data_IF_677088418001
#
_entry.id   IF_677088418001
#
_cell.length_a   1.000
_cell.length_b   1.000
_cell.length_c   1.000
_cell.angle_alpha   90.00
_cell.angle_beta   90.00
_cell.angle_gamma   90.00
#
_symmetry.space_group_name_H-M   'P 1'
#
loop_
_entity.id
_entity.type
_entity.pdbx_description
1 polymer ?
#
# COMPACT_ATOMS: atom_id res chain seq x y z
N UNK A 1 4.57 0.72 -7.24
CA UNK A 1 4.59 1.30 -9.15
C UNK A 1 5.24 2.66 -8.27
N UNK A 2 5.22 3.22 -7.60
CA UNK A 2 5.94 4.50 -6.88
C UNK A 2 7.44 4.42 -7.66
N UNK A 3 8.67 3.02 -7.47
CA UNK A 3 9.71 3.48 -7.91
C UNK A 3 10.05 3.53 -9.29
N UNK A 4 8.70 2.53 -9.73
CA UNK A 4 9.09 2.73 -11.48
C UNK A 4 8.76 4.10 -11.70
N UNK A 5 8.01 4.70 -11.25
CA UNK A 5 7.56 6.29 -11.87
C UNK A 5 8.78 7.00 -11.42
N UNK A 6 9.41 6.91 -10.39
CA UNK A 6 10.34 7.56 -9.84
C UNK A 6 11.47 7.29 -11.08
N UNK A 7 12.02 6.26 -11.89
CA UNK A 7 12.73 5.83 -12.83
C UNK A 7 14.10 5.79 -11.79
N UNK A 8 14.44 5.34 -10.39
CA UNK A 8 15.10 5.32 -9.86
C UNK A 8 15.69 2.97 -10.22
N UNK A 9 16.91 3.01 -9.99
CA UNK A 9 16.97 1.89 -10.19
C UNK A 9 16.97 0.75 -8.78
N UNK A 10 16.36 -0.59 -9.33
CA UNK A 10 15.57 -0.63 -7.32
C UNK A 10 15.73 -2.28 -7.96
N UNK A 11 15.29 -2.99 -6.68
CA UNK A 11 15.36 -4.83 -6.99
C UNK A 11 13.93 -4.70 -6.51
N UNK A 12 13.06 -5.84 -7.32
CA UNK A 12 11.74 -6.64 -6.42
C UNK A 12 12.30 -7.86 -6.00
N UNK A 13 12.09 -8.25 -4.82
CA UNK A 13 12.27 -9.48 -4.34
C UNK A 13 11.16 -10.04 -3.91
N UNK A 14 10.27 -11.11 -4.42
CA UNK A 14 8.91 -11.69 -4.38
C UNK A 14 9.44 -12.88 -2.50
N UNK A 15 8.57 -12.52 -1.93
CA UNK A 15 8.35 -13.41 -0.28
C UNK A 15 7.67 -14.71 -0.62
N UNK A 16 7.95 -15.71 -0.25
CA UNK A 16 7.27 -16.84 0.09
C UNK A 16 6.69 -16.97 1.65
N UNK A 17 5.84 -16.93 2.25
CA UNK A 17 4.92 -16.83 3.57
C UNK A 17 5.43 -17.85 4.32
N UNK A 18 5.18 -18.93 3.52
CA UNK A 18 4.75 -19.99 4.02
C UNK A 18 6.31 -20.99 4.38
N UNK A 19 7.53 -20.73 3.57
CA UNK A 19 8.71 -20.73 3.14
C UNK A 19 9.52 -20.05 4.38
N UNK A 20 9.62 -18.85 4.78
CA UNK A 20 10.26 -17.84 5.07
C UNK A 20 11.60 -18.00 5.27
N UNK A 21 12.22 -17.79 4.06
CA UNK A 21 14.03 -18.47 3.67
C UNK A 21 14.67 -16.87 4.99
N UNK A 22 16.13 -17.76 5.73
CA UNK A 22 16.51 -17.51 6.23
C UNK A 22 17.14 -15.67 6.18
N UNK A 23 17.62 -15.74 5.32
CA UNK A 23 18.37 -13.83 4.48
C UNK A 23 16.92 -13.12 4.72
N UNK A 24 15.68 -13.08 4.73
CA UNK A 24 14.58 -12.58 4.61
C UNK A 24 14.78 -12.35 6.17
N UNK A 25 14.66 -13.57 7.09
CA UNK A 25 13.72 -12.95 8.63
C UNK A 25 15.05 -12.31 9.06
N UNK A 26 16.60 -12.29 8.86
CA UNK A 26 17.54 -11.62 8.91
C UNK A 26 17.38 -9.95 8.86
N UNK A 27 16.82 -10.03 6.96
CA UNK A 27 16.54 -8.41 6.91
C UNK A 27 14.99 -7.37 7.58
N UNK A 28 14.09 -8.57 7.74
CA UNK A 28 13.23 -7.73 7.87
C UNK A 28 12.31 -8.72 9.12
N UNK A 29 13.23 -8.97 10.59
CA UNK A 29 12.14 -10.32 11.18
C UNK A 29 10.56 -10.08 11.71
N UNK A 30 9.82 -10.81 11.65
CA UNK A 30 8.71 -10.56 11.66
C UNK A 30 7.75 -9.95 11.05
N UNK A 31 8.43 -9.11 9.79
CA UNK A 31 7.82 -8.16 8.88
C UNK A 31 7.29 -8.60 7.80
N UNK A 32 5.57 -8.40 7.75
CA UNK A 32 4.96 -9.10 6.86
C UNK A 32 4.76 -7.97 5.74
N UNK A 33 5.25 -8.70 4.10
CA UNK A 33 5.46 -7.85 3.14
C UNK A 33 3.72 -6.77 3.04
N UNK A 34 3.86 -6.10 2.53
CA UNK A 34 5.28 -4.98 1.98
C UNK A 34 6.25 -4.10 2.59
N UNK A 35 7.53 -4.47 2.50
CA UNK A 35 8.64 -3.62 3.14
C UNK A 35 9.34 -3.35 2.01
N UNK A 36 10.17 -2.59 2.38
CA UNK A 36 11.55 -1.42 1.53
C UNK A 36 12.71 -1.50 2.47
N UNK A 37 13.46 -1.66 1.74
CA UNK A 37 15.37 -1.34 2.91
C UNK A 37 15.67 -0.68 1.92
N UNK A 38 16.18 0.49 2.47
CA UNK A 38 16.75 1.95 1.58
C UNK A 38 18.34 2.08 2.73
N UNK A 39 19.44 1.92 2.12
CA UNK A 39 21.06 1.59 2.20
C UNK A 39 20.78 1.16 4.08
N UNK A 40 20.56 -0.29 3.66
CA UNK A 40 20.57 -1.35 5.14
C UNK A 40 19.30 -0.89 6.14
N UNK A 41 18.68 0.18 6.40
CA UNK A 41 17.11 0.33 6.92
C UNK A 41 16.08 -0.15 6.16
N UNK A 42 15.04 -1.14 7.39
CA UNK A 42 14.08 -1.61 7.00
C UNK A 42 12.89 -0.29 7.26
N UNK A 43 12.11 -0.86 5.85
CA UNK A 43 10.98 0.29 6.36
C UNK A 43 9.53 -0.48 6.08
N UNK A 44 8.67 -0.09 6.81
CA UNK A 44 7.52 -1.12 6.81
C UNK A 44 6.20 0.53 6.80
N UNK A 45 5.02 -0.66 6.74
CA UNK A 45 3.82 0.42 6.34
C UNK A 45 3.79 1.29 4.89
N UNK A 46 3.22 0.73 4.32
CA UNK A 46 2.61 1.29 2.64
C UNK A 46 2.73 2.28 2.60
N UNK A 47 1.82 3.62 3.56
CA UNK A 47 1.50 4.93 3.60
C UNK A 47 3.55 5.68 3.85
N UNK A 48 3.40 4.78 5.19
CA UNK A 48 5.22 5.54 5.43
C UNK A 48 6.05 5.62 4.17
N UNK A 49 6.10 4.18 3.72
CA UNK A 49 7.00 3.98 2.62
C UNK A 49 6.73 4.92 1.48
N UNK A 50 5.80 5.02 1.10
CA UNK A 50 5.20 6.15 0.20
C UNK A 50 5.11 7.61 0.52
N UNK A 51 5.64 7.99 1.48
CA UNK A 51 5.87 8.93 2.21
C UNK A 51 6.81 9.53 1.86
N UNK A 52 7.88 8.74 2.94
CA UNK A 52 9.92 8.27 2.89
C UNK A 52 9.99 8.57 1.45
N UNK A 53 9.73 7.60 0.02
CA UNK A 53 10.21 7.70 -0.77
C UNK A 53 10.13 9.29 -2.12
N UNK A 54 8.58 9.64 -1.51
CA UNK A 54 8.35 11.00 -2.33
C UNK A 54 9.54 11.95 -1.26
N UNK A 55 10.14 12.10 0.00
CA UNK A 55 11.13 13.01 0.42
C UNK A 55 12.25 12.83 -0.36
N UNK A 56 12.65 11.32 0.19
CA UNK A 56 14.35 11.00 -0.78
C UNK A 56 14.48 11.12 -1.78
N UNK A 57 13.39 10.62 -2.64
CA UNK A 57 13.49 10.45 -4.17
C UNK A 57 12.65 12.03 -4.81
N UNK A 58 13.69 13.14 -4.57
CA UNK A 58 12.65 14.73 -4.94
C UNK A 58 13.59 14.94 -6.05
N UNK A 59 13.42 16.33 -6.31
CA UNK A 59 13.98 17.30 -7.22
C UNK A 59 14.91 17.44 -6.67
N UNK A 60 16.09 18.19 -8.02
CA UNK A 60 16.02 17.91 -9.19
C UNK A 60 16.12 16.81 -9.84
N UNK A 61 16.57 15.77 -9.17
CA UNK A 61 16.95 13.56 -9.82
C UNK A 61 15.86 13.20 -10.18
N UNK A 62 14.97 13.29 -9.26
CA UNK A 62 13.52 12.51 -9.18
C UNK A 62 12.28 13.38 -9.63
N UNK A 63 11.55 13.14 -9.92
CA UNK A 63 9.79 13.88 -10.28
C UNK A 63 9.38 13.87 -9.07
N UNK A 64 8.47 14.95 -8.91
CA UNK A 64 7.42 14.60 -7.69
C UNK A 64 6.49 14.23 -8.34
N UNK A 65 5.47 12.76 -7.12
CA UNK A 65 4.57 11.72 -7.57
C UNK A 65 3.31 12.53 -7.17
N UNK A 66 3.26 13.62 -6.24
CA UNK A 66 2.23 14.03 -5.15
C UNK A 66 1.17 14.42 -5.77
N UNK A 67 0.03 14.12 -5.69
CA UNK A 67 -1.19 14.71 -6.65
C UNK A 67 -1.04 15.94 -6.47
N UNK A 68 -1.48 17.17 -7.69
CA UNK A 68 -1.93 18.74 -7.43
C UNK A 68 -3.60 19.15 -6.60
N UNK A 69 -4.09 18.16 -7.09
CA UNK A 69 -5.91 18.15 -6.62
C UNK A 69 -5.50 17.37 -5.37
N UNK A 70 -5.83 17.94 -4.25
CA UNK A 70 -6.79 17.03 -2.90
C UNK A 70 -8.04 15.88 -3.30
N UNK A 71 -8.50 16.48 -4.00
CA UNK A 71 -9.51 15.29 -4.46
C UNK A 71 -8.77 13.99 -5.29
N UNK A 72 -8.07 14.24 -5.58
CA UNK A 72 -7.35 13.08 -6.60
C UNK A 72 -6.54 11.77 -5.55
N UNK A 73 -6.62 12.25 -4.22
CA UNK A 73 -6.06 11.57 -3.54
C UNK A 73 -6.97 10.58 -2.81
N UNK A 74 -8.31 11.35 -2.81
CA UNK A 74 -9.85 11.09 -1.98
C UNK A 74 -10.52 10.33 -2.93
N UNK A 75 -10.66 10.01 -4.09
CA UNK A 75 -11.46 9.82 -5.48
C UNK A 75 -11.45 8.17 -5.16
N UNK A 76 -12.42 7.67 -5.29
CA UNK A 76 -12.29 5.63 -5.21
C UNK A 76 -11.58 5.17 -4.13
N UNK A 77 -11.26 6.29 -2.78
CA UNK A 77 -10.87 5.51 -1.89
C UNK A 77 -12.02 4.01 -1.06
N UNK A 78 -13.05 4.59 -1.24
CA UNK A 78 -14.23 3.88 -1.05
C UNK A 78 -14.32 2.54 -1.72
N UNK A 79 -14.12 2.76 -2.72
CA UNK A 79 -14.53 1.38 -3.83
C UNK A 79 -13.92 -0.07 -3.15
N UNK A 80 -12.60 -0.18 -3.12
CA UNK A 80 -12.04 -1.52 -2.35
C UNK A 80 -12.47 -1.95 -1.22
N UNK A 81 -13.09 -1.09 -0.31
CA UNK A 81 -13.91 -1.72 1.04
C UNK A 81 -15.51 -1.78 0.39
N UNK A 82 -16.23 -1.41 -0.12
CA UNK A 82 -17.50 -1.73 -0.78
C UNK A 82 -17.32 -3.05 -1.99
N UNK A 83 -16.58 -3.14 -2.46
CA UNK A 83 -16.11 -4.52 -3.44
C UNK A 83 -16.03 -5.67 -1.98
N UNK A 84 -14.85 -5.63 -1.42
CA UNK A 84 -14.45 -6.26 -0.27
C UNK A 84 -15.83 -6.90 0.48
N UNK A 85 -16.64 -5.70 1.01
CA UNK A 85 -18.04 -6.54 1.38
C UNK A 85 -19.14 -7.10 0.91
N UNK A 86 -19.14 -6.76 -1.15
CA UNK A 86 -19.82 -7.38 -1.84
C UNK A 86 -19.56 -8.93 -1.90
N UNK A 87 -18.15 -9.28 -2.63
CA UNK A 87 -17.92 -10.54 -2.65
C UNK A 87 -17.82 -11.15 -1.26
N UNK A 88 -17.46 -10.84 -0.06
CA UNK A 88 -17.33 -11.75 1.04
C UNK A 88 -18.59 -12.06 1.60
N UNK A 89 -19.74 -11.26 1.13
CA UNK A 89 -21.10 -11.41 1.68
C UNK A 89 -21.57 -12.79 1.28
N UNK A 90 -21.94 -13.85 2.51
CA UNK A 90 -22.20 -15.13 1.80
C UNK A 90 -24.06 -15.22 1.84
N UNK A 91 -24.53 -14.07 1.66
CA UNK A 91 -25.70 -14.23 1.24
C UNK A 91 -26.06 -13.10 0.12
N UNK A 92 -26.22 -13.38 -0.88
CA UNK A 92 -26.10 -12.35 -2.06
C UNK A 92 -27.47 -11.40 -2.48
N UNK A 93 -28.74 -12.08 -1.39
CA UNK A 93 -29.54 -10.93 -1.78
C UNK A 93 -29.78 -10.30 -0.49
N UNK A 94 -28.70 -9.59 0.08
CA UNK A 94 -28.49 -8.59 1.01
C UNK A 94 -27.42 -7.79 0.31
N UNK A 95 -27.35 -7.62 -1.03
CA UNK A 95 -26.39 -6.79 -2.03
C UNK A 95 -27.06 -5.52 -1.90
N UNK A 96 -28.33 -6.16 -3.10
CA UNK A 96 -29.45 -5.10 -3.32
C UNK A 96 -29.73 -3.74 -1.74
N UNK A 97 -29.04 -2.53 -1.83
CA UNK A 97 -29.62 -1.24 -1.30
C UNK A 97 -28.67 -1.13 -0.01
N UNK A 98 -27.65 -1.40 0.48
CA UNK A 98 -26.71 -0.67 1.18
C UNK A 98 -25.79 0.21 0.88
N UNK A 99 -26.17 1.27 0.54
CA UNK A 99 -24.72 2.37 1.22
C UNK A 99 -24.40 2.57 2.10
N UNK A 100 -23.31 1.84 2.65
CA UNK A 100 -22.52 1.51 3.82
C UNK A 100 -22.74 3.24 4.05
N UNK A 101 -22.98 3.32 6.29
CA UNK A 101 -22.97 4.27 6.56
C UNK A 101 -22.10 5.00 6.16
N UNK A 102 -22.11 6.41 5.86
CA UNK A 102 -20.46 7.25 6.03
C UNK A 102 -19.47 6.71 7.43
N UNK A 103 -18.86 6.18 7.26
CA UNK A 103 -17.82 5.42 8.70
C UNK A 103 -17.09 6.61 8.70
N UNK A 104 -17.31 7.69 9.33
CA UNK A 104 -16.25 8.61 9.82
C UNK A 104 -15.21 7.74 11.26
N UNK A 105 -13.81 6.68 10.18
CA UNK A 105 -13.19 6.55 10.95
C UNK A 105 -12.67 5.93 10.02
N UNK A 106 -10.96 6.36 10.24
CA UNK A 106 -10.16 5.79 9.36
C UNK A 106 -10.03 4.21 9.00
N UNK A 107 -10.41 3.99 8.14
CA UNK A 107 -10.86 2.04 7.00
C UNK A 107 -9.15 2.34 7.52
N UNK A 108 -8.41 1.78 8.25
CA UNK A 108 -7.15 1.12 7.71
C UNK A 108 -7.44 -0.14 6.80
N UNK A 109 -7.12 0.14 5.31
CA UNK A 109 -7.29 -0.59 4.30
C UNK A 109 -5.71 -1.48 4.70
N UNK A 110 -5.56 -2.13 4.58
CA UNK A 110 -4.57 -3.15 5.36
C UNK A 110 -4.65 -3.58 3.51
N UNK A 111 -4.02 -3.04 2.53
CA UNK A 111 -3.17 -3.50 1.21
C UNK A 111 -2.80 -5.26 1.25
N UNK A 112 -3.40 -6.22 1.09
CA UNK A 112 -2.58 -7.45 0.92
C UNK A 112 -1.49 -7.35 -0.39
#
# INVERSE_FOLDING_TARGET
>A
MILWLKGVVFNVTTVDLKRKPADLQNLAPGTHPPFITFNGEVKTDVNKIEEFLEDVLSPPKYIKLGARHPESNTAGMDIFAKFSAYIKNSKPDGNEGKSLPERKGETRIQYF
#
